data_IF_510558580867
#
_entry.id   IF_510558580867
#
_cell.length_a   1.000
_cell.length_b   1.000
_cell.length_c   1.000
_cell.angle_alpha   90.00
_cell.angle_beta   90.00
_cell.angle_gamma   90.00
#
_symmetry.space_group_name_H-M   'P 1'
#
loop_
_entity.id
_entity.type
_entity.pdbx_description
1 polymer ?
#
# COMPACT_ATOMS: atom_id res chain seq x y z
N UNK A 1 51.87 28.00 -26.79
CA UNK A 1 51.50 29.01 -27.35
C UNK A 1 50.88 28.29 -29.08
N UNK A 2 50.02 29.22 -29.51
CA UNK A 2 48.92 29.49 -30.73
C UNK A 2 47.88 28.25 -30.46
N UNK A 3 47.25 28.51 -31.11
CA UNK A 3 45.86 29.72 -31.33
C UNK A 3 44.74 29.48 -31.67
N UNK A 4 43.26 30.05 -31.56
CA UNK A 4 42.57 29.72 -31.76
C UNK A 4 42.18 30.14 -33.25
N UNK A 5 41.51 30.08 -34.43
CA UNK A 5 40.79 30.48 -35.31
C UNK A 5 39.96 28.76 -36.62
N UNK A 6 39.31 29.02 -36.71
CA UNK A 6 37.93 29.74 -37.12
C UNK A 6 36.97 28.61 -37.75
N UNK A 7 35.74 29.05 -37.23
CA UNK A 7 34.71 28.68 -37.66
C UNK A 7 33.29 29.33 -38.07
N UNK A 8 33.00 30.33 -38.74
CA UNK A 8 31.80 31.17 -38.66
C UNK A 8 30.95 31.23 -39.94
N UNK A 9 29.87 31.17 -39.54
CA UNK A 9 28.28 31.04 -40.60
C UNK A 9 28.19 30.44 -41.12
N UNK A 10 27.38 29.10 -41.16
CA UNK A 10 25.74 28.88 -41.72
C UNK A 10 24.74 28.83 -40.80
N UNK A 11 24.00 30.25 -40.42
CA UNK A 11 22.46 30.15 -39.67
C UNK A 11 21.57 30.55 -41.04
N UNK A 12 21.63 29.60 -41.78
CA UNK A 12 20.29 29.66 -42.65
C UNK A 12 18.92 30.19 -41.72
N UNK A 13 18.39 31.71 -41.86
CA UNK A 13 17.48 31.96 -41.61
C UNK A 13 16.51 31.90 -41.87
N UNK A 14 15.23 30.68 -41.78
CA UNK A 14 14.22 30.49 -42.44
C UNK A 14 13.48 30.07 -40.93
N UNK A 15 11.93 30.61 -41.10
CA UNK A 15 11.03 30.57 -40.13
C UNK A 15 10.76 30.48 -38.63
N UNK A 16 10.27 32.44 -38.69
CA UNK A 16 10.09 33.13 -37.83
C UNK A 16 8.60 33.42 -37.85
N UNK A 17 7.67 32.66 -39.27
CA UNK A 17 6.10 32.85 -38.84
C UNK A 17 5.74 31.81 -38.09
N UNK A 18 6.22 30.72 -38.32
CA UNK A 18 5.00 29.32 -37.96
C UNK A 18 5.18 29.46 -36.18
N UNK A 19 6.67 30.26 -35.84
CA UNK A 19 6.62 30.14 -34.37
C UNK A 19 5.71 31.13 -33.66
N UNK A 20 5.47 32.05 -34.52
CA UNK A 20 4.47 33.27 -33.70
C UNK A 20 2.92 32.58 -33.97
N UNK A 21 2.23 32.12 -34.57
CA UNK A 21 1.46 31.52 -35.05
C UNK A 21 1.13 30.27 -33.59
N UNK A 22 2.27 29.80 -33.80
CA UNK A 22 2.15 28.80 -32.20
C UNK A 22 2.17 28.95 -30.63
N UNK A 23 2.63 30.55 -30.50
CA UNK A 23 2.63 31.02 -29.46
C UNK A 23 1.28 31.47 -29.26
N UNK A 24 1.00 31.87 -30.26
CA UNK A 24 -0.77 32.90 -30.09
C UNK A 24 -1.72 32.06 -30.24
N UNK A 25 -1.64 30.90 -30.85
CA UNK A 25 -2.47 30.04 -30.64
C UNK A 25 -2.57 29.13 -29.04
N UNK A 26 -1.48 28.64 -28.36
CA UNK A 26 -0.96 28.11 -27.23
C UNK A 26 -1.63 29.45 -26.68
N UNK A 27 -1.69 30.56 -26.30
CA UNK A 27 -2.13 31.58 -25.66
C UNK A 27 -3.97 32.07 -25.43
N UNK A 28 -4.07 31.68 -26.86
CA UNK A 28 -5.64 31.54 -27.15
C UNK A 28 -6.28 30.49 -26.34
N UNK A 29 -5.70 29.10 -26.59
CA UNK A 29 -6.26 28.02 -25.86
C UNK A 29 -5.74 27.87 -24.13
N UNK A 30 -4.60 28.76 -23.75
CA UNK A 30 -4.39 28.75 -22.24
C UNK A 30 -5.40 30.05 -21.78
N UNK A 31 -5.89 31.33 -22.66
CA UNK A 31 -6.71 31.77 -22.03
C UNK A 31 -8.49 31.63 -21.76
N UNK A 32 -8.92 30.37 -22.99
CA UNK A 32 -9.99 29.77 -23.04
C UNK A 32 -10.45 29.04 -21.96
N UNK A 33 -9.42 27.86 -21.82
CA UNK A 33 -9.27 27.17 -20.83
C UNK A 33 -9.46 28.10 -18.85
N UNK A 34 -8.87 29.04 -18.83
CA UNK A 34 -9.04 30.25 -18.22
C UNK A 34 -10.43 30.79 -17.65
N UNK A 35 -10.88 31.21 -18.86
CA UNK A 35 -12.27 31.93 -18.63
C UNK A 35 -13.15 30.83 -18.43
N UNK A 36 -12.85 29.70 -18.84
CA UNK A 36 -13.81 28.21 -19.02
C UNK A 36 -13.71 27.86 -17.55
N UNK A 37 -12.99 27.85 -16.64
CA UNK A 37 -12.54 28.01 -15.57
C UNK A 37 -13.10 28.50 -14.41
N UNK A 38 -12.83 30.18 -15.05
CA UNK A 38 -13.84 31.19 -13.65
C UNK A 38 -15.23 31.37 -14.13
N UNK A 39 -16.10 30.46 -15.13
CA UNK A 39 -17.25 30.19 -15.63
C UNK A 39 -17.74 29.22 -14.50
N UNK A 40 -18.46 30.44 -13.23
CA UNK A 40 -19.71 29.83 -12.34
C UNK A 40 -20.02 28.76 -12.71
N UNK A 41 -20.36 27.37 -13.00
CA UNK A 41 -21.15 26.46 -12.74
C UNK A 41 -22.05 26.91 -11.58
N UNK A 42 -23.31 27.47 -12.15
CA UNK A 42 -24.12 28.24 -10.88
C UNK A 42 -24.67 26.49 -10.64
N UNK A 43 -24.44 26.52 -9.29
CA UNK A 43 -25.14 25.22 -8.79
C UNK A 43 -24.51 25.47 -7.38
N UNK A 44 -24.19 26.48 -6.47
CA UNK A 44 -24.20 26.05 -4.90
C UNK A 44 -24.72 27.38 -4.20
N UNK A 45 -25.81 27.12 -3.51
CA UNK A 45 -26.42 28.09 -3.04
C UNK A 45 -25.60 28.52 -1.50
N UNK A 46 -25.45 29.68 -1.50
CA UNK A 46 -24.74 30.42 -0.75
C UNK A 46 -25.75 30.53 0.45
N UNK A 47 -25.72 29.53 1.36
CA UNK A 47 -26.71 29.44 2.66
C UNK A 47 -25.98 29.49 3.79
N UNK A 48 -25.40 30.26 4.32
CA UNK A 48 -25.29 30.55 5.98
C UNK A 48 -23.91 29.62 6.52
N UNK A 49 -22.61 30.27 6.11
CA UNK A 49 -21.72 29.66 7.28
C UNK A 49 -22.06 29.37 8.69
N UNK A 50 -23.21 28.65 9.20
CA UNK A 50 -23.49 28.41 10.74
C UNK A 50 -22.24 27.37 11.10
N UNK A 51 -21.44 27.90 12.05
CA UNK A 51 -20.48 26.59 12.65
C UNK A 51 -20.90 25.89 13.37
N UNK A 52 -21.41 24.97 13.14
CA UNK A 52 -21.92 23.41 13.78
C UNK A 52 -20.89 22.44 13.97
N UNK A 53 -19.90 22.85 15.14
CA UNK A 53 -19.22 21.70 15.40
C UNK A 53 -19.99 20.67 15.81
N UNK A 54 -20.07 19.22 14.90
CA UNK A 54 -20.40 18.33 15.40
C UNK A 54 -19.50 17.35 15.70
N UNK A 55 -19.90 17.80 17.16
CA UNK A 55 -18.52 16.50 18.14
C UNK A 55 -19.89 15.62 18.78
N UNK A 56 -19.56 14.36 18.17
CA UNK A 56 -20.46 13.22 19.05
C UNK A 56 -20.23 12.97 20.37
N UNK A 57 -21.05 13.78 21.02
CA UNK A 57 -21.53 13.88 22.66
C UNK A 57 -21.81 12.60 22.83
N UNK A 58 -21.40 11.06 23.20
CA UNK A 58 -22.01 10.23 23.62
C UNK A 58 -22.55 10.54 25.38
N UNK A 59 -23.90 10.42 25.47
CA UNK A 59 -24.39 10.51 26.68
C UNK A 59 -24.04 8.96 27.79
N UNK A 60 -22.91 9.54 28.26
CA UNK A 60 -22.99 8.69 29.59
C UNK A 60 -23.29 9.33 30.79
N UNK A 61 -24.30 8.66 31.01
CA UNK A 61 -25.35 9.19 32.22
C UNK A 61 -24.73 8.40 33.38
N UNK A 62 -24.15 8.25 34.58
CA UNK A 62 -23.67 7.36 35.29
C UNK A 62 -25.18 7.50 36.40
N UNK A 63 -25.99 6.96 35.86
CA UNK A 63 -27.01 6.75 37.16
C UNK A 63 -26.73 5.29 37.42
N UNK A 64 -26.03 5.26 38.74
CA UNK A 64 -25.52 4.29 39.79
C UNK A 64 -27.14 3.53 39.73
N UNK A 65 -27.70 2.69 39.40
CA UNK A 65 -28.48 1.68 39.91
C UNK A 65 -27.70 0.47 40.61
N UNK A 66 -27.54 0.60 41.63
CA UNK A 66 -27.18 0.15 42.91
C UNK A 66 -27.74 -1.27 42.83
N UNK A 67 -27.30 -2.34 42.28
CA UNK A 67 -28.25 -3.62 42.21
C UNK A 67 -26.97 -4.37 42.76
N UNK A 68 -27.42 -4.22 44.36
CA UNK A 68 -26.72 -5.61 44.66
C UNK A 68 -26.25 -6.84 44.38
N UNK A 69 -25.67 -7.37 43.24
CA UNK A 69 -25.83 -8.57 43.06
C UNK A 69 -24.51 -8.88 43.54
N UNK A 70 -23.92 -9.97 44.61
CA UNK A 70 -23.12 -10.32 44.98
C UNK A 70 -22.14 -11.14 43.84
N UNK A 71 -21.79 -10.94 42.35
CA UNK A 71 -21.28 -11.82 41.86
C UNK A 71 -19.55 -11.33 41.64
N UNK A 72 -18.53 -10.94 42.58
CA UNK A 72 -17.47 -11.59 42.66
C UNK A 72 -16.82 -12.08 41.79
N UNK A 73 -16.75 -12.60 40.22
CA UNK A 73 -16.61 -13.37 39.28
C UNK A 73 -15.21 -12.19 38.31
N UNK A 74 -14.32 -12.44 38.65
CA UNK A 74 -12.67 -11.74 38.07
C UNK A 74 -13.42 -12.37 36.64
N UNK A 75 -13.86 -11.89 35.60
CA UNK A 75 -13.80 -12.07 34.39
C UNK A 75 -12.47 -12.62 33.54
N UNK A 76 -11.58 -13.94 33.82
CA UNK A 76 -10.34 -14.46 33.42
C UNK A 76 -10.70 -14.83 32.12
N UNK A 77 -10.13 -13.66 31.50
CA UNK A 77 -9.89 -14.26 30.31
C UNK A 77 -8.63 -15.34 29.65
N UNK A 78 -9.64 -16.47 29.39
CA UNK A 78 -8.45 -17.38 28.84
C UNK A 78 -7.73 -17.29 27.63
N UNK A 79 -6.14 -16.79 28.09
CA UNK A 79 -5.25 -17.16 26.68
C UNK A 79 -4.23 -18.06 26.39
N UNK A 80 -5.14 -19.07 27.01
CA UNK A 80 -4.62 -20.42 26.48
C UNK A 80 -4.16 -21.19 25.10
N UNK A 81 -3.51 -21.70 24.47
CA UNK A 81 -3.45 -21.56 22.86
C UNK A 81 -4.52 -22.88 23.04
N UNK A 82 -5.82 -22.72 22.70
CA UNK A 82 -6.72 -24.26 22.51
C UNK A 82 -5.86 -25.18 21.08
N UNK A 83 -4.42 -25.00 20.90
CA UNK A 83 -3.98 -26.09 19.92
C UNK A 83 -2.57 -26.57 20.53
N UNK A 84 -2.69 -27.46 21.36
CA UNK A 84 -1.49 -28.31 21.68
C UNK A 84 -0.84 -28.99 20.90
N UNK A 85 0.84 -28.99 20.93
CA UNK A 85 1.39 -29.80 19.75
C UNK A 85 1.02 -31.48 19.89
N UNK A 86 -0.14 -31.68 20.76
CA UNK A 86 -0.31 -33.02 21.36
C UNK A 86 -1.67 -33.05 20.58
N UNK A 87 -2.50 -32.28 20.28
CA UNK A 87 -3.75 -32.33 19.09
C UNK A 87 -3.38 -32.54 17.67
N UNK A 88 -2.03 -32.69 17.09
CA UNK A 88 -1.30 -32.88 16.32
C UNK A 88 -1.66 -34.74 16.19
N UNK A 89 -2.68 -34.92 15.67
CA UNK A 89 -3.45 -36.67 15.68
C UNK A 89 -1.62 -37.09 14.64
N UNK A 90 -1.46 -38.17 15.55
CA UNK A 90 -0.02 -38.89 14.78
C UNK A 90 -0.74 -39.10 13.52
N UNK A 91 -0.43 -38.20 12.47
CA UNK A 91 -0.45 -38.67 11.23
C UNK A 91 -0.64 -40.28 10.40
N UNK A 92 -1.63 -40.90 10.39
CA UNK A 92 -1.17 -41.99 10.35
C UNK A 92 -0.30 -42.04 8.86
N UNK A 93 0.78 -42.91 8.73
CA UNK A 93 2.05 -43.00 7.19
C UNK A 93 1.48 -42.84 6.07
N UNK A 94 0.16 -42.61 6.02
CA UNK A 94 -1.28 -42.17 5.00
C UNK A 94 -2.05 -40.78 5.56
N UNK A 95 -1.41 -40.05 5.80
CA UNK A 95 -2.37 -39.03 5.69
C UNK A 95 -1.10 -38.30 3.85
N UNK A 96 -2.35 -38.58 3.31
CA UNK A 96 -1.89 -38.49 1.64
C UNK A 96 -1.44 -36.88 1.37
N UNK A 97 -0.26 -36.61 1.00
CA UNK A 97 0.22 -35.54 1.31
C UNK A 97 -0.70 -34.77 -0.31
N UNK A 98 -1.49 -34.49 -0.10
CA UNK A 98 -2.56 -33.53 -1.56
C UNK A 98 -1.39 -33.25 -2.38
N UNK A 99 -1.18 -33.97 -3.33
CA UNK A 99 -0.69 -33.96 -3.99
C UNK A 99 -0.56 -32.87 -4.97
N UNK A 100 -0.52 -31.75 -4.84
CA UNK A 100 -0.95 -30.08 -5.57
C UNK A 100 0.07 -30.30 -7.02
N UNK A 101 -0.76 -30.01 -8.36
CA UNK A 101 0.31 -29.97 -9.39
C UNK A 101 0.64 -28.52 -9.91
N UNK A 102 1.70 -28.41 -10.18
CA UNK A 102 2.07 -27.11 -10.77
C UNK A 102 0.77 -26.27 -11.68
N UNK A 103 1.22 -25.24 -10.51
CA UNK A 103 0.41 -24.07 -11.77
C UNK A 103 0.82 -23.94 -12.65
N UNK A 104 0.19 -22.55 -14.16
CA UNK A 104 1.53 -21.98 -14.87
C UNK A 104 2.05 -21.27 -13.85
N UNK A 105 3.27 -20.75 -14.33
CA UNK A 105 3.62 -19.69 -14.25
C UNK A 105 3.31 -17.72 -13.79
N UNK A 106 2.28 -17.80 -15.13
CA UNK A 106 1.53 -16.69 -15.06
C UNK A 106 0.93 -16.41 -13.68
N UNK A 107 0.23 -17.43 -13.02
CA UNK A 107 -0.78 -17.29 -11.98
C UNK A 107 0.13 -16.79 -10.86
N UNK A 108 1.41 -16.45 -10.76
CA UNK A 108 2.45 -16.02 -9.31
C UNK A 108 1.68 -14.69 -9.03
N UNK A 109 1.15 -14.13 -9.49
CA UNK A 109 0.37 -13.19 -8.95
C UNK A 109 -1.16 -12.60 -9.56
N UNK A 110 -1.53 -14.18 -9.45
CA UNK A 110 -3.04 -14.17 -9.15
C UNK A 110 -3.57 -14.13 -8.05
N UNK A 111 -4.38 -12.91 -7.59
CA UNK A 111 -5.11 -12.47 -6.61
C UNK A 111 -6.43 -13.14 -7.01
N UNK A 112 -7.10 -14.04 -6.36
CA UNK A 112 -8.21 -14.87 -6.83
C UNK A 112 -9.37 -13.88 -6.61
N UNK A 113 -9.50 -13.11 -5.34
CA UNK A 113 -10.75 -12.37 -4.67
C UNK A 113 -10.37 -10.79 -5.38
N UNK A 114 -9.49 -10.31 -5.65
CA UNK A 114 -8.99 -9.17 -6.19
C UNK A 114 -8.38 -8.91 -7.60
N UNK A 115 -8.98 -9.90 -8.31
CA UNK A 115 -9.24 -10.07 -9.99
C UNK A 115 -9.81 -9.10 -10.37
N UNK A 116 -8.86 -7.98 -11.08
CA UNK A 116 -9.72 -6.69 -11.57
C UNK A 116 -10.82 -7.28 -12.92
N UNK A 117 -10.77 -8.39 -13.72
CA UNK A 117 -11.20 -8.48 -15.09
C UNK A 117 -12.23 -8.91 -14.42
N UNK A 118 -12.70 -10.11 -13.22
CA UNK A 118 -13.36 -10.57 -12.01
C UNK A 118 -14.24 -9.51 -11.66
N UNK A 119 -13.82 -7.83 -10.84
CA UNK A 119 -14.77 -6.92 -10.55
C UNK A 119 -15.43 -6.58 -11.58
N UNK A 120 -14.70 -6.39 -12.54
CA UNK A 120 -15.78 -6.07 -13.60
C UNK A 120 -16.76 -6.09 -14.11
N UNK A 121 -16.88 -7.05 -13.83
CA UNK A 121 -18.56 -7.73 -14.41
C UNK A 121 -19.45 -7.41 -13.45
N UNK A 122 -19.62 -7.20 -12.18
CA UNK A 122 -19.99 -6.80 -11.17
C UNK A 122 -20.91 -5.10 -11.61
N UNK A 123 -22.18 -4.98 -11.10
CA UNK A 123 -22.90 -3.81 -11.02
C UNK A 123 -21.70 -2.75 -10.72
N UNK A 124 -21.85 -1.29 -11.00
CA UNK A 124 -21.46 -0.24 -10.92
C UNK A 124 -22.44 0.23 -9.78
N UNK A 125 -23.27 0.10 -9.80
CA UNK A 125 -24.12 0.67 -8.66
C UNK A 125 -23.70 0.43 -7.08
N UNK A 126 -23.33 1.55 -6.54
CA UNK A 126 -22.73 1.17 -4.97
C UNK A 126 -21.61 0.97 -5.26
N UNK A 127 -20.86 0.80 -6.15
CA UNK A 127 -19.38 0.58 -6.44
C UNK A 127 -19.46 -1.03 -6.13
N UNK A 128 -19.82 -1.89 -6.26
CA UNK A 128 -19.92 -2.96 -6.06
C UNK A 128 -19.01 -4.00 -6.88
N UNK A 129 -18.82 -3.28 -7.82
CA UNK A 129 -17.42 -4.00 -8.27
C UNK A 129 -16.28 -3.79 -8.04
N UNK A 130 -16.32 -2.52 -6.91
CA UNK A 130 -15.05 -2.66 -5.81
C UNK A 130 -14.83 -3.43 -4.50
N UNK A 131 -15.97 -4.04 -4.61
CA UNK A 131 -16.06 -4.90 -3.77
C UNK A 131 -14.63 -6.49 -3.91
N UNK A 132 -14.65 -7.06 -2.58
CA UNK A 132 -14.37 -8.39 -2.78
C UNK A 132 -14.80 -9.35 -3.85
N UNK A 133 -15.04 -9.80 -5.11
CA UNK A 133 -14.89 -10.86 -5.58
C UNK A 133 -14.26 -12.40 -5.97
N UNK A 134 -14.54 -13.17 -4.67
CA UNK A 134 -13.49 -14.53 -5.07
C UNK A 134 -14.82 -15.53 -5.86
N UNK A 135 -13.63 -16.28 -6.13
CA UNK A 135 -14.26 -17.50 -7.33
C UNK A 135 -14.91 -18.51 -6.19
N UNK A 136 -16.03 -19.17 -6.94
CA UNK A 136 -16.60 -20.28 -6.39
C UNK A 136 -15.81 -21.12 -6.29
N UNK A 137 -16.43 -22.68 -5.44
CA UNK A 137 -15.92 -23.48 -4.91
C UNK A 137 -14.88 -24.76 -6.09
N UNK A 138 -15.86 -24.00 -7.19
CA UNK A 138 -15.67 -25.02 -8.24
C UNK A 138 -14.36 -24.59 -9.11
N UNK A 139 -14.37 -22.92 -8.51
CA UNK A 139 -13.14 -22.07 -9.66
C UNK A 139 -12.02 -22.55 -8.65
N UNK A 140 -11.88 -22.61 -7.83
CA UNK A 140 -10.49 -22.69 -6.78
C UNK A 140 -10.09 -23.81 -7.43
N UNK A 141 -8.14 -22.73 -8.00
CA UNK A 141 -6.97 -23.58 -7.89
C UNK A 141 -7.03 -24.20 -7.19
N UNK A 142 -6.07 -25.53 -7.54
CA UNK A 142 -5.59 -26.23 -6.21
C UNK A 142 -3.98 -27.03 -7.49
N UNK A 143 -3.48 -26.00 -6.91
CA UNK A 143 -2.09 -25.81 -7.92
C UNK A 143 -1.14 -25.46 -6.94
N UNK A 144 0.69 -25.89 -6.81
CA UNK A 144 1.68 -25.06 -6.41
C UNK A 144 2.25 -23.94 -7.37
N UNK A 145 2.32 -23.03 -7.48
CA UNK A 145 3.41 -21.75 -7.96
C UNK A 145 4.71 -22.78 -7.82
N UNK A 146 5.05 -22.71 -9.16
CA UNK A 146 6.82 -22.92 -9.32
C UNK A 146 7.54 -22.21 -8.84
N UNK A 147 8.88 -22.79 -8.47
CA UNK A 147 9.59 -21.52 -7.98
C UNK A 147 10.56 -20.74 -8.94
N UNK A 148 10.55 -19.76 -9.17
CA UNK A 148 11.14 -18.95 -10.25
C UNK A 148 13.07 -19.99 -10.76
N UNK A 149 13.11 -19.60 -12.01
CA UNK A 149 14.24 -19.88 -13.02
C UNK A 149 15.12 -19.21 -12.06
N UNK A 150 16.22 -19.88 -11.58
CA UNK A 150 17.39 -19.23 -10.55
C UNK A 150 17.25 -18.94 -9.16
N UNK A 151 15.74 -19.13 -8.59
CA UNK A 151 15.28 -18.83 -6.91
C UNK A 151 16.28 -19.88 -6.46
N UNK A 152 17.25 -19.07 -5.32
CA UNK A 152 17.90 -19.41 -4.24
C UNK A 152 17.37 -19.47 -3.07
N UNK A 153 18.30 -20.17 -2.04
CA UNK A 153 17.24 -20.77 -0.85
C UNK A 153 17.59 -19.64 -0.15
N UNK A 154 16.22 -19.15 0.51
CA UNK A 154 16.39 -17.58 1.24
C UNK A 154 17.03 -17.99 2.50
N UNK A 155 17.41 -16.21 2.88
CA UNK A 155 18.26 -16.26 4.29
C UNK A 155 17.61 -17.11 5.56
N UNK A 156 18.61 -17.37 6.63
CA UNK A 156 17.73 -17.53 7.83
C UNK A 156 17.77 -16.38 8.63
N UNK A 157 16.33 -16.68 9.75
CA UNK A 157 15.89 -15.14 10.73
C UNK A 157 17.70 -15.49 11.39
N UNK A 158 17.85 -13.99 11.91
CA UNK A 158 17.60 -12.74 11.16
C UNK A 158 18.17 -12.12 10.05
N UNK A 159 18.83 -13.09 8.99
CA UNK A 159 19.32 -11.81 8.46
C UNK A 159 18.25 -11.99 7.20
N UNK A 160 17.88 -12.15 7.37
CA UNK A 160 15.94 -12.26 6.39
C UNK A 160 15.46 -11.15 6.54
N UNK A 161 15.49 -10.61 7.71
CA UNK A 161 14.84 -9.43 8.10
C UNK A 161 15.36 -7.99 7.15
N UNK A 162 16.61 -7.79 6.83
CA UNK A 162 17.04 -7.20 6.17
C UNK A 162 17.75 -7.14 4.75
N UNK A 163 17.94 -8.53 4.30
CA UNK A 163 18.44 -8.89 2.90
C UNK A 163 17.86 -10.15 2.38
N UNK A 164 17.35 -9.73 0.92
CA UNK A 164 16.90 -11.03 0.40
C UNK A 164 17.77 -11.20 -1.35
N UNK A 165 18.13 -12.57 -1.68
CA UNK A 165 18.89 -12.35 -2.80
C UNK A 165 17.71 -11.88 -4.39
N UNK A 166 18.33 -11.28 -4.79
CA UNK A 166 18.31 -10.37 -6.10
C UNK A 166 17.39 -11.05 -7.10
N UNK A 167 18.09 -12.84 -6.99
CA UNK A 167 17.32 -13.44 -8.06
C UNK A 167 15.69 -13.98 -7.61
N UNK A 168 15.99 -13.73 -6.02
CA UNK A 168 14.13 -13.99 -5.57
C UNK A 168 13.16 -13.30 -5.53
N UNK A 169 13.50 -11.93 -6.05
CA UNK A 169 12.46 -11.25 -6.05
C UNK A 169 11.99 -10.84 -7.20
N UNK A 170 10.87 -10.84 -7.62
CA UNK A 170 9.95 -10.39 -9.08
C UNK A 170 9.57 -8.66 -9.12
N UNK A 171 9.68 -8.34 -10.41
CA UNK A 171 9.59 -7.07 -10.84
C UNK A 171 10.60 -6.02 -10.18
N UNK A 172 12.26 -6.66 -10.71
CA UNK A 172 13.38 -5.82 -10.08
C UNK A 172 13.19 -4.64 -10.66
N UNK A 173 12.25 -4.06 -11.57
CA UNK A 173 12.01 -2.32 -12.31
C UNK A 173 11.69 -1.54 -10.70
N UNK A 174 11.01 -1.86 -9.98
CA UNK A 174 10.23 -1.39 -8.64
C UNK A 174 10.95 -1.24 -7.51
N UNK A 175 12.71 -1.81 -8.05
CA UNK A 175 13.69 -1.10 -7.00
C UNK A 175 14.23 0.48 -7.85
N UNK A 176 14.21 0.58 -8.88
CA UNK A 176 14.44 1.62 -9.80
C UNK A 176 13.53 2.64 -9.54
N UNK A 177 12.36 2.62 -9.24
CA UNK A 177 11.54 3.56 -9.11
C UNK A 177 10.96 3.82 -7.66
N UNK A 178 11.81 2.66 -7.02
CA UNK A 178 11.79 3.54 -5.75
C UNK A 178 13.24 3.75 -5.22
N UNK A 179 14.41 3.97 -6.09
CA UNK A 179 15.87 3.74 -5.83
C UNK A 179 15.92 5.20 -4.77
N UNK A 180 15.40 6.38 -5.26
CA UNK A 180 14.96 7.78 -4.58
C UNK A 180 14.67 7.66 -2.97
N UNK A 181 13.85 6.94 -2.35
CA UNK A 181 13.37 6.70 -1.06
C UNK A 181 13.65 5.73 0.36
N UNK A 182 15.44 5.12 -0.23
CA UNK A 182 16.31 4.75 0.67
C UNK A 182 15.30 3.16 1.08
N UNK A 183 14.08 2.69 0.48
CA UNK A 183 13.82 1.81 1.14
C UNK A 183 14.43 0.27 0.71
N UNK A 184 15.08 -0.11 -0.49
CA UNK A 184 15.24 -0.86 -1.06
C UNK A 184 16.93 -0.54 -1.51
N UNK A 185 18.20 -1.29 -1.25
CA UNK A 185 19.35 -0.95 -1.84
C UNK A 185 19.89 -2.07 -2.73
N UNK A 186 20.45 -2.15 -3.62
CA UNK A 186 21.41 -2.97 -4.84
C UNK A 186 22.48 -3.35 -3.68
N UNK A 187 23.09 -4.18 -3.53
CA UNK A 187 24.29 -4.45 -3.21
C UNK A 187 24.66 -5.64 -3.82
N UNK A 188 25.61 -5.76 -4.23
CA UNK A 188 26.11 -7.14 -4.83
C UNK A 188 25.02 -8.15 -5.49
N UNK A 189 24.89 -8.95 -4.95
CA UNK A 189 23.91 -9.61 -5.79
C UNK A 189 22.16 -9.77 -4.51
N UNK A 190 22.29 -9.27 -3.95
CA UNK A 190 21.25 -9.07 -2.77
C UNK A 190 20.76 -7.38 -2.82
N UNK A 191 19.43 -7.74 -2.26
CA UNK A 191 18.73 -6.67 -2.58
C UNK A 191 18.90 -6.22 -0.24
N UNK A 192 18.70 -5.00 0.18
CA UNK A 192 18.93 -4.69 1.57
C UNK A 192 17.93 -3.70 1.82
N UNK A 193 17.20 -3.86 2.95
CA UNK A 193 16.31 -2.63 3.35
C UNK A 193 16.96 -2.10 4.54
N UNK A 194 17.39 -1.30 4.22
CA UNK A 194 18.27 0.07 5.34
C UNK A 194 17.15 0.46 6.94
N UNK A 195 15.90 0.13 6.35
CA UNK A 195 15.14 1.06 7.61
C UNK A 195 14.81 2.52 6.92
N UNK A 196 13.76 2.53 6.36
CA UNK A 196 13.46 4.11 6.03
C UNK A 196 12.42 4.06 4.96
N UNK A 197 11.34 4.85 5.68
CA UNK A 197 10.06 5.21 4.31
C UNK A 197 10.15 6.35 3.81
N UNK A 198 9.22 6.48 2.63
CA UNK A 198 9.13 7.86 2.31
C UNK A 198 8.69 8.82 3.33
N UNK A 199 7.59 7.92 4.02
CA UNK A 199 6.67 8.95 5.31
C UNK A 199 7.47 9.60 6.79
N UNK A 200 8.50 8.76 6.18
CA UNK A 200 9.44 9.09 7.88
C UNK A 200 10.84 9.18 7.43
N UNK A 201 10.88 10.73 7.38
CA UNK A 201 12.45 11.18 6.90
C UNK A 201 13.42 10.92 8.11
N UNK A 202 13.35 10.91 9.29
CA UNK A 202 13.96 10.53 10.36
C UNK A 202 13.74 8.90 10.86
N UNK A 203 13.07 8.47 9.85
CA UNK A 203 12.87 6.84 10.13
C UNK A 203 11.50 6.44 11.35
N UNK A 204 11.11 5.72 11.26
CA UNK A 204 9.77 4.79 11.85
C UNK A 204 9.98 5.18 13.05
N UNK A 205 11.40 4.80 13.73
CA UNK A 205 11.50 4.68 15.54
C UNK A 205 11.14 6.62 15.51
N UNK A 206 11.69 6.87 14.87
CA UNK A 206 11.40 8.55 15.02
C UNK A 206 9.99 9.18 15.20
N UNK A 207 9.56 8.67 15.12
CA UNK A 207 8.03 9.02 14.80
C UNK A 207 6.85 8.34 15.95
N UNK A 208 6.99 6.99 16.24
CA UNK A 208 7.04 6.45 17.26
C UNK A 208 7.33 6.90 18.56
N UNK A 209 8.53 7.53 18.43
CA UNK A 209 8.94 8.09 19.79
C UNK A 209 8.14 9.40 19.82
N UNK A 210 8.12 10.32 18.72
CA UNK A 210 7.48 11.84 18.70
C UNK A 210 5.69 11.32 19.63
N UNK A 211 5.42 10.18 18.88
CA UNK A 211 3.63 9.69 19.71
C UNK A 211 3.91 9.26 21.24
N UNK A 212 5.30 8.83 21.49
CA UNK A 212 5.46 8.04 22.72
C UNK A 212 5.82 9.64 23.89
N UNK A 213 5.87 10.51 23.43
CA UNK A 213 5.83 11.86 24.00
C UNK A 213 4.89 12.45 24.08
N UNK A 214 3.50 12.31 23.43
CA UNK A 214 2.20 12.81 23.78
C UNK A 214 1.31 11.55 24.29
N UNK A 215 0.96 10.53 24.48
CA UNK A 215 1.16 9.11 24.89
C UNK A 215 1.60 8.19 25.48
N UNK A 216 1.54 7.66 26.26
CA UNK A 216 2.47 6.31 27.29
C UNK A 216 2.06 5.53 26.42
N UNK A 217 3.12 5.01 25.54
CA UNK A 217 3.46 3.49 24.84
C UNK A 217 3.52 2.48 26.04
N UNK A 218 3.95 2.60 26.48
CA UNK A 218 4.92 1.45 27.62
C UNK A 218 4.31 1.16 29.01
N UNK A 219 3.12 1.87 29.39
CA UNK A 219 2.41 1.09 30.33
C UNK A 219 1.41 0.02 30.23
N UNK A 220 1.15 -0.44 28.77
CA UNK A 220 -0.31 -1.51 27.70
C UNK A 220 -1.52 -0.87 28.82
N UNK A 221 -1.98 0.68 28.49
CA UNK A 221 -2.61 1.36 28.57
C UNK A 221 -3.37 1.10 27.44
N UNK A 222 -2.77 1.60 26.41
CA UNK A 222 -3.24 1.27 24.66
C UNK A 222 -2.98 0.01 24.32
N UNK A 223 -4.29 -1.19 24.14
CA UNK A 223 -4.10 -2.75 23.49
C UNK A 223 -4.34 -2.67 22.02
N UNK A 224 -4.81 -0.96 21.18
CA UNK A 224 -5.19 -1.28 19.90
C UNK A 224 -4.80 -0.44 19.22
N UNK A 225 -4.09 -0.06 18.45
CA UNK A 225 -3.72 0.81 17.12
C UNK A 225 -3.77 0.38 15.85
N UNK A 226 -4.48 1.73 14.75
CA UNK A 226 -5.21 1.39 13.74
C UNK A 226 -4.11 2.02 12.81
N UNK A 227 -3.29 1.90 12.32
CA UNK A 227 -2.26 2.72 11.20
C UNK A 227 -2.55 2.02 9.96
N UNK A 228 -2.93 3.24 9.17
CA UNK A 228 -3.51 3.24 7.67
C UNK A 228 -2.34 3.69 6.86
N UNK A 229 -1.63 2.96 5.95
CA UNK A 229 -0.58 3.57 5.16
C UNK A 229 -0.36 2.38 4.05
N UNK A 230 0.63 2.34 3.01
CA UNK A 230 0.89 2.12 1.99
C UNK A 230 2.47 1.59 2.56
N UNK A 231 3.14 1.56 3.60
CA UNK A 231 4.37 1.27 4.38
C UNK A 231 4.99 2.31 5.08
#
# INVERSE_FOLDING_TARGET
>A
MAIWTNLSHYLTSKSKKANLYYVAATVVLCCTFYVIGLWPQGGVNTTQLSSTTLLPTLPCNPSIKNTNSNYGSSISLDFTAHHTAADLVPLSPSARVNHFPSCNPELSEYTPCEDSKRSLKFDRNMLIYRERHCPEKNELLKCRIPAPFGYKQPFRWPESRDSVWYANVPHKHLTVEKAGQNWVRFKDDRFTFPGGGTMFPRGADAYIDDIGKLINLKDGSIRTAIDTGCG
#
